data_IF_429141695448
#
_entry.id   IF_429141695448
#
_cell.length_a   1.000
_cell.length_b   1.000
_cell.length_c   1.000
_cell.angle_alpha   90.00
_cell.angle_beta   90.00
_cell.angle_gamma   90.00
#
_symmetry.space_group_name_H-M   'P 1'
#
loop_
_entity.id
_entity.type
_entity.pdbx_description
1 polymer ?
#
# COMPACT_ATOMS: atom_id res chain seq x y z
N UNK A 1 15.54 50.91 28.10
CA UNK A 1 16.68 50.68 27.92
C UNK A 1 16.18 48.60 27.81
N UNK A 2 16.09 48.61 26.52
CA UNK A 2 16.09 47.48 26.16
C UNK A 2 17.31 46.30 25.46
N UNK A 3 17.42 45.27 26.11
CA UNK A 3 18.53 44.28 26.39
C UNK A 3 18.93 43.87 24.77
N UNK A 4 19.95 44.64 24.05
CA UNK A 4 20.55 44.48 22.69
C UNK A 4 20.81 42.78 22.96
N UNK A 5 20.15 41.83 22.65
CA UNK A 5 20.79 40.83 21.68
C UNK A 5 21.65 40.16 20.77
N UNK A 6 22.89 40.15 21.55
CA UNK A 6 23.96 40.26 20.38
C UNK A 6 23.77 39.01 19.77
N UNK A 7 24.02 38.90 18.48
CA UNK A 7 23.84 37.63 17.50
C UNK A 7 25.08 36.97 18.05
N UNK A 8 24.42 35.54 18.68
CA UNK A 8 25.63 34.34 19.00
C UNK A 8 27.11 34.18 18.10
N UNK A 9 27.80 33.85 18.49
CA UNK A 9 28.84 34.11 17.36
C UNK A 9 28.57 32.64 16.78
N UNK A 10 28.99 32.19 15.64
CA UNK A 10 29.23 31.09 15.14
C UNK A 10 29.71 29.34 15.55
N UNK A 11 30.84 29.87 16.73
CA UNK A 11 30.98 29.22 17.62
C UNK A 11 29.97 28.44 18.76
N UNK A 12 29.46 30.21 18.92
CA UNK A 12 28.56 29.45 20.73
C UNK A 12 27.26 28.84 19.82
N UNK A 13 27.05 29.15 18.51
CA UNK A 13 25.80 28.42 18.01
C UNK A 13 26.27 26.85 18.18
N UNK A 14 27.23 26.17 17.10
CA UNK A 14 27.58 25.11 17.44
C UNK A 14 27.57 24.51 18.70
N UNK A 15 28.03 25.09 19.59
CA UNK A 15 28.53 24.38 20.84
C UNK A 15 26.77 24.43 21.36
N UNK A 16 25.50 25.51 21.38
CA UNK A 16 24.62 25.00 21.34
C UNK A 16 23.64 24.03 21.21
N UNK A 17 24.18 23.51 19.65
CA UNK A 17 23.41 23.05 19.21
C UNK A 17 24.26 21.48 19.43
N UNK A 18 25.49 21.26 19.44
CA UNK A 18 26.16 20.13 20.32
C UNK A 18 25.28 19.86 22.01
N UNK A 19 24.83 20.56 22.32
CA UNK A 19 24.42 20.53 23.83
C UNK A 19 22.88 20.06 23.50
N UNK A 20 22.26 20.77 22.69
CA UNK A 20 20.60 20.33 22.05
C UNK A 20 20.75 19.19 21.46
N UNK A 21 21.56 18.74 20.58
CA UNK A 21 21.71 17.08 20.44
C UNK A 21 21.95 16.06 21.42
N UNK A 22 22.72 16.40 22.48
CA UNK A 22 22.79 15.14 23.67
C UNK A 22 21.57 15.77 24.26
N UNK A 23 20.87 16.61 24.61
CA UNK A 23 19.86 16.43 25.57
C UNK A 23 18.88 15.93 24.77
N UNK A 24 18.71 16.00 23.16
CA UNK A 24 17.45 14.95 22.22
C UNK A 24 17.89 13.71 22.41
N UNK A 25 19.38 13.05 22.51
CA UNK A 25 19.94 11.69 22.41
C UNK A 25 19.71 10.99 23.69
N UNK A 26 19.87 12.14 25.41
CA UNK A 26 19.70 11.46 26.09
C UNK A 26 17.67 11.61 26.33
N UNK A 27 17.03 11.95 25.95
CA UNK A 27 15.50 11.71 25.88
C UNK A 27 14.85 10.57 24.95
N UNK A 28 15.67 10.27 23.81
CA UNK A 28 15.40 9.29 23.18
C UNK A 28 15.45 8.06 23.54
N UNK A 29 17.21 8.34 24.47
CA UNK A 29 17.61 6.66 25.12
C UNK A 29 16.58 6.31 26.22
N UNK A 30 15.63 7.49 26.99
CA UNK A 30 14.86 7.23 28.11
C UNK A 30 13.55 6.63 27.72
N UNK A 31 12.66 6.81 26.47
CA UNK A 31 11.78 6.60 25.53
C UNK A 31 12.13 5.07 25.38
N UNK A 32 13.25 4.55 24.72
CA UNK A 32 13.64 3.35 24.72
C UNK A 32 13.43 2.17 25.64
N UNK A 33 13.97 2.80 27.07
CA UNK A 33 13.93 2.19 27.94
C UNK A 33 12.68 2.12 28.74
N UNK A 34 11.43 2.87 28.43
CA UNK A 34 10.56 2.72 28.95
C UNK A 34 9.52 1.63 27.99
N UNK A 35 10.37 1.51 26.56
CA UNK A 35 9.36 0.56 25.87
C UNK A 35 9.52 -1.17 26.10
N UNK A 36 10.97 -1.53 26.97
CA UNK A 36 11.05 -2.47 27.31
C UNK A 36 10.66 -3.41 28.70
N UNK A 37 10.21 -2.32 29.06
CA UNK A 37 9.36 -2.68 31.12
C UNK A 37 7.77 -3.02 31.09
N UNK A 38 7.40 -3.05 30.16
CA UNK A 38 5.86 -3.53 30.55
C UNK A 38 4.79 -5.10 29.76
N UNK A 39 6.06 -5.47 30.83
CA UNK A 39 5.40 -7.30 30.41
C UNK A 39 5.77 -7.69 31.89
N UNK A 40 4.70 -7.20 32.80
CA UNK A 40 4.32 -8.72 34.05
C UNK A 40 3.57 -7.75 34.87
N UNK A 41 2.60 -8.17 35.40
CA UNK A 41 1.66 -8.34 36.53
C UNK A 41 1.41 -6.85 37.00
N UNK A 42 0.21 -7.08 37.55
CA UNK A 42 -0.56 -6.65 38.32
C UNK A 42 -2.04 -6.07 38.52
N UNK A 43 -3.14 -7.50 39.02
CA UNK A 43 -4.27 -6.46 39.35
C UNK A 43 -4.51 -6.27 40.60
N UNK A 44 -5.71 -5.19 40.46
CA UNK A 44 -5.72 -5.17 42.09
C UNK A 44 -6.57 -2.87 41.81
N UNK A 45 -7.54 -2.78 42.11
CA UNK A 45 -8.07 -2.48 43.01
C UNK A 45 -8.60 -1.05 42.73
N UNK A 46 -9.76 0.03 42.86
CA UNK A 46 -10.71 0.45 43.81
C UNK A 46 -10.06 2.11 43.66
N UNK A 47 -11.58 2.88 43.17
CA UNK A 47 -12.04 4.00 43.77
C UNK A 47 -11.03 5.34 43.41
N UNK A 48 -12.16 6.04 42.77
CA UNK A 48 -12.84 7.14 43.26
C UNK A 48 -13.56 8.28 42.25
N UNK A 49 -15.18 7.96 42.59
CA UNK A 49 -16.19 8.99 42.33
C UNK A 49 -15.71 10.42 42.41
N UNK A 50 -15.92 10.94 40.86
CA UNK A 50 -16.34 12.43 40.93
C UNK A 50 -17.26 12.45 40.06
N UNK A 51 -19.01 12.60 40.10
CA UNK A 51 -19.64 13.41 39.97
C UNK A 51 -19.51 14.67 39.96
N UNK A 52 -20.02 15.16 38.66
CA UNK A 52 -20.49 16.37 38.43
C UNK A 52 -21.49 16.47 37.39
N UNK A 53 -22.43 16.27 36.96
CA UNK A 53 -23.54 17.24 36.14
C UNK A 53 -23.11 17.97 35.44
N UNK A 54 -23.66 18.16 34.28
CA UNK A 54 -24.42 18.12 33.64
C UNK A 54 -24.67 18.69 31.97
N UNK A 55 -24.85 18.00 31.27
CA UNK A 55 -24.90 18.85 29.72
C UNK A 55 -25.59 17.77 29.13
N UNK A 56 -26.60 17.81 28.16
CA UNK A 56 -28.02 17.67 28.35
C UNK A 56 -27.49 16.92 26.80
N UNK A 57 -27.48 15.86 26.67
CA UNK A 57 -27.40 14.74 25.71
C UNK A 57 -28.67 14.88 24.75
N UNK A 58 -28.56 15.46 23.52
CA UNK A 58 -29.30 15.31 22.30
C UNK A 58 -29.63 14.13 21.46
N UNK A 59 -30.55 13.30 22.47
CA UNK A 59 -30.35 11.84 21.95
C UNK A 59 -31.43 12.33 20.71
N UNK A 60 -31.27 11.52 19.48
CA UNK A 60 -31.82 12.14 18.35
C UNK A 60 -32.24 10.40 18.08
N UNK A 61 -33.56 10.08 18.71
CA UNK A 61 -34.43 9.42 18.35
C UNK A 61 -34.81 8.57 16.99
N UNK A 62 -33.99 7.65 16.05
CA UNK A 62 -34.01 7.08 15.25
C UNK A 62 -35.27 6.10 15.31
N UNK A 63 -36.59 6.27 14.91
CA UNK A 63 -37.58 5.44 15.15
C UNK A 63 -37.24 3.95 14.38
N UNK A 64 -36.87 2.86 14.62
CA UNK A 64 -36.21 2.01 13.78
C UNK A 64 -37.81 0.80 13.61
N UNK A 65 -38.80 1.51 12.80
CA UNK A 65 -39.95 0.35 12.66
C UNK A 65 -40.21 0.62 10.97
N UNK A 66 -39.49 -0.85 10.45
CA UNK A 66 -39.99 -1.21 9.01
C UNK A 66 -39.08 -0.84 8.16
N UNK A 67 -38.19 -1.80 7.24
CA UNK A 67 -38.26 -2.28 6.22
C UNK A 67 -37.06 -3.23 5.72
N UNK A 68 -37.52 -4.99 5.85
CA UNK A 68 -36.64 -5.97 5.16
C UNK A 68 -36.73 -5.27 3.67
N UNK A 69 -35.64 -4.70 3.49
CA UNK A 69 -35.66 -4.93 1.54
C UNK A 69 -34.88 -3.62 1.19
N UNK A 70 -34.12 -4.49 0.30
CA UNK A 70 -33.40 -3.21 -0.87
C UNK A 70 -31.59 -2.99 -0.31
N UNK A 71 -30.61 -3.86 -0.01
CA UNK A 71 -30.02 -3.46 0.07
C UNK A 71 -28.95 -3.41 -1.33
N UNK A 72 -29.35 -3.01 -2.54
CA UNK A 72 -29.41 -3.40 -3.61
C UNK A 72 -29.30 -1.34 -4.47
N UNK A 73 -30.13 -0.74 -3.54
CA UNK A 73 -30.01 0.50 -4.01
C UNK A 73 -28.96 1.68 -3.56
N UNK A 74 -28.07 1.14 -2.72
CA UNK A 74 -27.31 2.35 -2.01
C UNK A 74 -25.98 2.04 -2.87
N UNK A 75 -25.71 0.98 -3.37
CA UNK A 75 -24.00 0.88 -4.64
C UNK A 75 -24.47 1.89 -5.58
N UNK A 76 -25.71 1.92 -6.37
CA UNK A 76 -25.63 2.58 -7.55
C UNK A 76 -25.78 4.59 -7.59
N UNK A 77 -25.76 5.19 -5.70
CA UNK A 77 -25.83 6.08 -5.66
C UNK A 77 -24.31 6.67 -5.53
N UNK A 78 -23.64 5.69 -5.14
CA UNK A 78 -22.06 5.74 -5.05
C UNK A 78 -21.62 6.08 -6.32
N UNK A 79 -21.91 5.18 -7.26
CA UNK A 79 -21.58 5.28 -8.60
C UNK A 79 -21.73 6.29 -9.37
N UNK A 80 -23.12 6.91 -9.19
CA UNK A 80 -23.63 8.35 -9.70
C UNK A 80 -22.73 9.38 -9.46
N UNK A 81 -22.48 9.44 -7.91
CA UNK A 81 -21.52 10.53 -7.44
C UNK A 81 -20.24 10.43 -7.64
N UNK A 82 -19.94 8.71 -7.98
CA UNK A 82 -18.05 8.97 -8.82
C UNK A 82 -18.27 9.39 -10.06
N UNK A 83 -19.47 8.95 -10.95
CA UNK A 83 -19.19 9.24 -12.48
C UNK A 83 -19.56 11.08 -12.35
N UNK A 84 -20.39 11.94 -11.43
CA UNK A 84 -20.36 13.44 -11.59
C UNK A 84 -18.86 13.77 -10.87
N UNK A 85 -18.23 12.91 -10.21
CA UNK A 85 -16.66 13.64 -9.93
C UNK A 85 -16.21 13.39 -10.85
N UNK A 86 -15.65 12.61 -11.01
CA UNK A 86 -15.29 12.24 -12.44
C UNK A 86 -15.42 13.13 -13.90
N UNK A 87 -16.33 13.20 -13.98
CA UNK A 87 -17.02 14.67 -15.21
C UNK A 87 -16.49 16.03 -14.48
N UNK A 88 -16.70 16.41 -13.11
CA UNK A 88 -16.17 17.90 -12.75
C UNK A 88 -15.00 17.93 -12.70
N UNK A 89 -14.05 16.25 -12.40
CA UNK A 89 -12.57 16.61 -12.72
C UNK A 89 -12.16 16.29 -14.11
N UNK A 90 -12.93 16.28 -15.16
CA UNK A 90 -12.40 15.92 -16.56
C UNK A 90 -12.89 16.90 -16.87
N UNK A 91 -13.64 18.18 -16.27
CA UNK A 91 -13.99 19.46 -16.78
C UNK A 91 -13.07 20.53 -15.97
N UNK A 92 -12.63 20.25 -14.60
CA UNK A 92 -11.54 20.69 -14.05
C UNK A 92 -10.38 20.72 -15.11
N UNK A 93 -9.96 19.57 -15.42
CA UNK A 93 -8.59 19.11 -16.16
C UNK A 93 -8.64 19.98 -17.35
N UNK A 94 -10.08 19.99 -18.07
CA UNK A 94 -10.42 20.55 -19.57
C UNK A 94 -10.28 21.98 -19.43
N UNK A 95 -10.70 22.69 -18.08
CA UNK A 95 -10.13 24.21 -18.35
C UNK A 95 -8.88 24.46 -17.67
N UNK A 96 -8.38 23.59 -16.57
CA UNK A 96 -6.81 23.57 -16.30
C UNK A 96 -6.20 23.62 -17.75
N UNK A 97 -6.28 22.39 -18.70
CA UNK A 97 -5.86 22.26 -19.99
C UNK A 97 -6.40 23.42 -20.96
N UNK A 98 -6.90 24.46 -20.96
CA UNK A 98 -7.47 25.74 -21.84
C UNK A 98 -6.59 26.73 -21.29
N UNK A 99 -6.50 26.89 -19.95
CA UNK A 99 -5.41 28.23 -19.28
C UNK A 99 -3.87 27.79 -19.61
N UNK A 100 -3.29 26.33 -20.05
CA UNK A 100 -2.18 26.21 -20.09
C UNK A 100 -1.74 26.70 -21.49
N UNK A 101 -2.66 26.71 -22.42
CA UNK A 101 -2.66 27.44 -23.70
C UNK A 101 -2.61 28.83 -23.44
N UNK A 102 -3.31 29.63 -22.95
CA UNK A 102 -3.00 30.69 -22.82
C UNK A 102 -1.43 31.69 -22.13
N UNK A 103 -0.60 30.35 -21.39
CA UNK A 103 0.93 31.05 -21.26
C UNK A 103 1.48 31.03 -22.28
N UNK A 104 1.20 31.15 -23.74
CA UNK A 104 1.74 31.74 -25.11
C UNK A 104 1.17 33.26 -25.03
N UNK A 105 0.54 33.83 -24.03
CA UNK A 105 0.66 35.43 -24.71
C UNK A 105 1.29 36.18 -23.53
N UNK A 106 1.26 35.79 -22.34
CA UNK A 106 2.89 36.23 -21.38
C UNK A 106 4.27 36.56 -22.19
N UNK A 107 4.36 35.35 -23.26
CA UNK A 107 5.51 34.89 -24.11
C UNK A 107 5.61 36.37 -24.87
N UNK A 108 4.60 36.67 -25.44
CA UNK A 108 4.45 37.76 -26.81
C UNK A 108 4.41 38.95 -25.72
N UNK A 109 3.89 38.94 -24.79
CA UNK A 109 3.31 40.54 -23.95
C UNK A 109 5.21 40.70 -23.70
N UNK A 110 5.99 39.75 -23.01
CA UNK A 110 7.06 39.85 -22.59
C UNK A 110 8.17 40.29 -23.56
N UNK A 111 7.76 40.03 -24.85
CA UNK A 111 8.51 40.07 -26.09
C UNK A 111 8.23 41.48 -26.41
N UNK A 112 7.43 42.39 -26.43
CA UNK A 112 6.72 43.77 -26.97
C UNK A 112 7.47 44.72 -25.43
N UNK A 113 6.92 44.07 -23.91
CA UNK A 113 7.87 45.03 -23.62
C UNK A 113 9.01 45.18 -22.85
N UNK A 114 10.01 43.96 -24.12
CA UNK A 114 11.43 44.80 -23.90
C UNK A 114 11.97 45.56 -24.96
N UNK A 115 10.52 46.16 -25.78
CA UNK A 115 11.17 47.18 -26.50
C UNK A 115 10.88 48.81 -26.20
N UNK A 116 9.97 48.92 -25.54
CA UNK A 116 9.62 50.02 -24.56
C UNK A 116 10.06 50.14 -23.21
N UNK A 117 10.98 51.37 -22.80
CA UNK A 117 11.50 51.33 -21.73
C UNK A 117 10.14 51.69 -20.57
N UNK A 118 9.29 50.48 -20.36
CA UNK A 118 8.14 50.58 -19.79
C UNK A 118 9.08 50.48 -18.02
N UNK A 119 8.70 51.23 -17.30
CA UNK A 119 9.44 51.19 -15.76
C UNK A 119 8.82 49.52 -15.45
N UNK A 120 9.79 49.39 -14.10
CA UNK A 120 9.91 47.98 -13.80
C UNK A 120 8.80 47.48 -13.55
N UNK A 121 8.24 48.23 -12.46
CA UNK A 121 6.73 48.08 -11.86
C UNK A 121 5.62 48.00 -12.64
N UNK A 122 5.61 47.84 -14.07
CA UNK A 122 4.53 47.46 -14.93
C UNK A 122 4.93 46.31 -16.05
N UNK A 123 6.20 45.40 -15.95
CA UNK A 123 6.54 44.48 -16.58
C UNK A 123 6.30 43.46 -15.79
N UNK A 124 4.85 42.82 -16.12
CA UNK A 124 3.93 41.72 -15.63
C UNK A 124 4.47 40.35 -15.03
N UNK A 125 6.33 40.18 -14.58
CA UNK A 125 6.93 39.31 -14.26
C UNK A 125 7.72 39.74 -13.11
N UNK A 126 7.93 39.31 -12.10
CA UNK A 126 9.07 39.38 -11.48
C UNK A 126 9.12 40.10 -10.23
N UNK A 127 7.61 40.01 -9.34
CA UNK A 127 7.91 39.94 -7.90
C UNK A 127 8.77 38.57 -6.70
N UNK A 128 9.04 37.62 -7.70
CA UNK A 128 9.29 36.63 -7.30
C UNK A 128 11.25 36.70 -7.45
N UNK A 129 11.90 37.61 -7.21
CA UNK A 129 13.44 37.68 -6.90
C UNK A 129 13.84 39.25 -6.24
N UNK A 130 12.72 39.47 -5.15
CA UNK A 130 13.27 40.29 -5.01
C UNK A 130 13.63 40.33 -2.83
N UNK A 131 13.77 39.13 -3.04
CA UNK A 131 14.20 38.54 -1.27
C UNK A 131 15.32 38.70 -1.02
N UNK A 132 16.59 39.40 -1.98
CA UNK A 132 17.83 39.90 -1.55
C UNK A 132 17.74 41.79 -1.59
N UNK A 133 16.47 42.15 -1.69
CA UNK A 133 16.79 43.63 -1.72
C UNK A 133 17.84 44.57 0.14
N UNK A 134 17.82 44.14 1.17
CA UNK A 134 17.59 44.80 2.30
C UNK A 134 19.53 45.29 2.40
N UNK A 135 20.62 44.29 1.13
CA UNK A 135 21.68 44.88 1.37
C UNK A 135 22.24 45.58 0.11
N UNK A 136 21.21 46.24 -0.22
CA UNK A 136 21.80 47.02 -1.81
C UNK A 136 21.94 48.42 -1.19
N UNK A 137 23.09 48.73 -1.91
CA UNK A 137 23.92 50.16 -1.10
C UNK A 137 23.25 51.57 -2.18
N UNK A 138 22.30 52.27 -1.24
CA UNK A 138 21.88 53.21 -1.56
C UNK A 138 22.10 54.00 -2.51
N UNK A 139 24.08 54.33 -2.94
CA UNK A 139 24.25 55.19 -3.27
C UNK A 139 24.81 54.35 -5.09
N UNK A 140 24.86 53.09 -4.89
CA UNK A 140 24.88 52.59 -6.51
C UNK A 140 23.69 52.75 -7.17
N UNK A 141 22.77 52.95 -6.49
CA UNK A 141 21.02 53.06 -7.26
C UNK A 141 20.52 53.90 -8.05
N UNK A 142 20.05 53.97 -9.31
CA UNK A 142 20.28 54.74 -10.15
C UNK A 142 18.93 55.72 -9.60
N UNK A 143 18.55 56.93 -9.63
CA UNK A 143 18.05 57.67 -8.82
C UNK A 143 16.48 57.33 -9.04
N UNK A 144 15.73 56.85 -10.12
CA UNK A 144 14.65 56.09 -10.29
C UNK A 144 14.27 54.89 -9.28
N UNK A 145 14.94 53.70 -9.12
CA UNK A 145 15.12 52.65 -8.06
C UNK A 145 15.45 53.27 -6.68
N UNK A 146 16.51 54.34 -6.56
CA UNK A 146 16.34 55.21 -4.99
C UNK A 146 15.13 55.52 -4.79
N UNK A 147 14.12 56.13 -5.84
CA UNK A 147 12.53 56.54 -5.51
C UNK A 147 11.76 55.40 -5.07
N UNK A 148 11.89 54.21 -5.97
CA UNK A 148 11.29 53.18 -5.49
C UNK A 148 11.47 52.74 -4.45
N UNK A 149 13.17 52.48 -4.08
CA UNK A 149 13.27 51.93 -2.79
C UNK A 149 12.58 52.55 -1.66
N UNK A 150 12.87 54.06 -1.75
CA UNK A 150 12.23 54.95 -0.48
C UNK A 150 10.65 55.14 -0.46
N UNK A 151 10.10 55.18 -1.57
CA UNK A 151 8.15 54.45 -1.84
C UNK A 151 8.34 52.95 -0.96
N UNK A 152 8.88 51.97 -1.50
CA UNK A 152 8.63 50.63 -0.57
C UNK A 152 8.68 50.39 0.64
N UNK A 153 10.28 51.46 0.88
CA UNK A 153 10.45 51.34 2.50
C UNK A 153 9.62 52.15 3.75
N UNK A 154 9.28 53.20 2.99
CA UNK A 154 7.94 54.11 3.45
C UNK A 154 6.91 53.20 3.56
N UNK A 155 6.52 52.41 2.96
CA UNK A 155 5.03 51.69 2.54
C UNK A 155 5.41 50.03 3.46
N UNK A 156 6.30 49.78 3.67
CA UNK A 156 7.05 48.80 4.66
C UNK A 156 6.67 49.41 6.16
N UNK A 157 7.20 50.41 6.32
CA UNK A 157 7.25 51.28 7.84
C UNK A 157 5.74 51.74 8.13
N UNK A 158 4.74 51.97 7.20
CA UNK A 158 3.68 52.25 7.56
C UNK A 158 2.42 50.71 7.48
N UNK A 159 2.91 49.80 7.09
CA UNK A 159 2.29 48.99 6.73
C UNK A 159 2.95 47.46 7.79
N UNK A 160 3.94 47.80 8.53
CA UNK A 160 5.03 47.26 9.40
C UNK A 160 3.81 46.06 9.82
N UNK A 161 2.79 46.40 10.25
CA UNK A 161 1.69 45.83 11.43
C UNK A 161 0.70 45.14 10.07
N UNK A 162 0.59 45.05 9.19
CA UNK A 162 -0.18 44.60 7.89
C UNK A 162 0.87 43.44 7.85
N UNK A 163 1.73 43.85 7.68
CA UNK A 163 2.91 42.53 7.09
C UNK A 163 3.19 41.58 8.41
N UNK A 164 3.51 42.02 9.57
CA UNK A 164 3.70 40.96 10.54
C UNK A 164 2.27 40.24 10.89
N UNK A 165 0.97 41.02 10.91
CA UNK A 165 -0.22 40.29 10.61
C UNK A 165 -0.72 38.99 8.82
N UNK A 166 -0.24 39.37 8.41
CA UNK A 166 0.35 38.50 6.90
C UNK A 166 0.81 37.62 7.08
N UNK A 167 2.49 37.36 8.13
CA UNK A 167 3.44 36.64 8.61
C UNK A 167 2.55 36.27 8.90
N UNK A 168 1.76 36.21 10.41
CA UNK A 168 1.16 35.25 11.09
C UNK A 168 0.12 34.67 11.14
N UNK A 169 -0.59 34.89 9.78
CA UNK A 169 -1.55 34.15 8.86
C UNK A 169 -1.17 33.28 8.19
N UNK A 170 0.15 33.21 7.47
CA UNK A 170 0.56 32.45 6.69
C UNK A 170 1.52 31.41 7.07
N UNK A 171 2.03 31.75 8.31
CA UNK A 171 2.51 30.46 9.24
C UNK A 171 1.52 30.00 10.04
N UNK A 172 0.18 30.29 10.48
CA UNK A 172 -1.21 29.42 10.66
C UNK A 172 -1.60 28.82 10.21
N UNK A 173 -1.76 28.76 8.65
CA UNK A 173 -1.88 28.41 7.20
C UNK A 173 -1.28 27.03 7.18
N UNK A 174 0.38 27.60 6.96
CA UNK A 174 1.49 26.63 6.93
C UNK A 174 1.36 25.34 8.06
N UNK A 175 1.08 26.15 9.17
CA UNK A 175 1.23 24.92 10.79
C UNK A 175 -0.33 24.21 10.62
N UNK A 176 -1.45 24.74 9.95
CA UNK A 176 -2.41 23.91 9.64
C UNK A 176 -2.44 23.04 8.14
N UNK A 177 -1.74 23.32 7.62
CA UNK A 177 -1.19 22.22 6.23
C UNK A 177 -0.21 21.45 6.52
N UNK A 178 0.91 21.80 7.80
CA UNK A 178 1.99 20.41 8.33
C UNK A 178 1.00 19.62 9.20
N UNK A 179 0.40 20.43 10.26
CA UNK A 179 -1.04 18.99 10.55
C UNK A 179 -1.94 18.36 10.20
N UNK A 180 -2.33 19.34 8.58
CA UNK A 180 -3.05 17.71 7.36
C UNK A 180 -2.47 16.86 7.44
N UNK A 181 -0.78 17.36 6.85
CA UNK A 181 -0.41 16.45 5.86
C UNK A 181 0.09 15.16 7.17
N UNK A 182 0.84 15.64 8.20
CA UNK A 182 0.55 14.24 9.07
C UNK A 182 -0.41 13.44 9.75
N UNK A 183 -1.71 14.28 9.63
CA UNK A 183 -2.90 13.68 9.82
C UNK A 183 -2.94 12.69 8.32
N UNK A 184 -2.44 12.84 7.22
CA UNK A 184 -2.90 12.18 5.96
C UNK A 184 -1.87 11.29 5.83
N UNK A 185 -0.67 11.50 6.21
CA UNK A 185 0.45 10.41 6.05
C UNK A 185 -0.01 9.29 6.85
N UNK A 186 -0.69 9.73 8.26
CA UNK A 186 -0.76 8.56 9.22
C UNK A 186 -2.18 7.48 8.57
N UNK A 187 -2.98 8.57 8.21
CA UNK A 187 -4.06 7.30 7.62
C UNK A 187 -3.80 6.89 6.52
N UNK A 188 -2.68 7.31 6.13
CA UNK A 188 -2.18 6.47 4.05
C UNK A 188 -1.31 5.47 4.79
N UNK A 189 -0.65 5.50 6.09
CA UNK A 189 0.46 4.35 6.09
C UNK A 189 -0.66 3.31 7.21
N UNK A 190 -1.74 3.45 7.89
CA UNK A 190 -2.49 2.65 8.18
C UNK A 190 -3.27 1.98 6.79
N UNK A 191 -4.11 2.85 6.01
CA UNK A 191 -4.42 2.38 4.97
C UNK A 191 -3.54 1.01 4.00
N UNK A 192 -2.38 1.67 3.95
CA UNK A 192 -1.35 0.79 3.36
C UNK A 192 -1.05 -0.46 3.84
N UNK A 193 -0.81 -0.43 5.30
CA UNK A 193 -0.40 -1.53 6.13
C UNK A 193 -2.04 -2.56 6.22
N UNK A 194 -3.31 -1.65 6.35
CA UNK A 194 -4.29 -2.80 6.32
C UNK A 194 -4.60 -3.48 5.03
N UNK A 195 -4.13 -2.75 3.63
CA UNK A 195 -3.91 -3.48 2.43
C UNK A 195 -3.04 -4.55 2.39
N UNK A 196 -1.74 -4.12 2.65
CA UNK A 196 -1.24 -5.24 3.00
C UNK A 196 -1.37 -6.48 3.54
N UNK A 197 -2.43 -6.46 4.94
CA UNK A 197 -2.57 -7.29 5.81
C UNK A 197 -3.55 -8.51 4.88
N UNK A 198 -4.49 -7.06 4.48
CA UNK A 198 -5.54 -7.98 3.61
C UNK A 198 -4.69 -8.84 2.57
N UNK A 199 -3.58 -8.79 1.59
CA UNK A 199 -3.18 -9.34 0.75
C UNK A 199 -2.50 -10.32 1.00
N UNK A 200 -1.77 -10.44 2.38
CA UNK A 200 -1.06 -11.74 3.08
C UNK A 200 -2.23 -12.85 3.54
N UNK A 201 -3.59 -12.27 3.91
CA UNK A 201 -4.45 -13.01 4.37
C UNK A 201 -5.12 -13.83 3.14
N UNK A 202 -5.12 -13.20 2.36
CA UNK A 202 -5.55 -14.00 0.77
C UNK A 202 -4.45 -15.19 0.28
N UNK A 203 -3.13 -14.60 0.42
CA UNK A 203 -2.50 -15.97 0.14
C UNK A 203 -1.92 -16.28 1.11
N UNK A 204 -2.15 -16.59 2.15
CA UNK A 204 -2.19 -17.57 3.16
C UNK A 204 -3.31 -18.57 3.33
N UNK A 205 -4.71 -18.22 2.64
CA UNK A 205 -5.73 -18.54 2.69
C UNK A 205 -5.34 -19.64 1.20
N UNK A 206 -5.05 -19.00 -0.13
CA UNK A 206 -4.66 -19.76 -1.01
C UNK A 206 -3.32 -20.89 -0.44
N UNK A 207 -2.39 -20.62 0.33
CA UNK A 207 -1.53 -21.81 0.55
C UNK A 207 -1.90 -22.25 1.75
N UNK A 208 -3.22 -22.11 2.32
CA UNK A 208 -3.76 -23.51 2.95
C UNK A 208 -4.34 -24.00 2.64
N UNK A 209 -5.09 -24.11 1.05
CA UNK A 209 -5.99 -25.05 0.15
C UNK A 209 -5.03 -25.58 -0.31
N UNK A 210 -3.93 -24.77 -0.86
CA UNK A 210 -2.66 -25.82 -1.54
C UNK A 210 -2.49 -26.98 -0.48
N UNK A 211 -1.97 -26.52 0.78
CA UNK A 211 -1.45 -27.59 1.89
C UNK A 211 -2.47 -28.59 2.15
N UNK A 212 -3.65 -28.23 2.33
CA UNK A 212 -4.62 -28.93 2.47
C UNK A 212 -5.31 -30.00 1.48
N UNK A 213 -4.82 -29.44 0.59
CA UNK A 213 -5.48 -30.39 -0.96
C UNK A 213 -4.17 -31.60 -0.92
N UNK A 214 -2.91 -31.28 -0.93
CA UNK A 214 -1.64 -32.09 -0.31
C UNK A 214 -1.77 -33.36 0.62
N UNK A 215 -2.01 -32.40 1.77
CA UNK A 215 -2.16 -33.29 2.61
C UNK A 215 -3.77 -34.60 2.72
N UNK A 216 -4.30 -34.02 1.63
CA UNK A 216 -5.85 -34.82 1.61
C UNK A 216 -5.55 -35.91 0.01
N UNK A 217 -4.29 -35.56 -1.04
CA UNK A 217 -3.74 -36.30 -1.58
C UNK A 217 -2.53 -37.25 -1.19
N UNK A 218 -1.93 -37.19 -0.11
CA UNK A 218 -0.96 -37.97 0.38
C UNK A 218 -2.31 -38.93 1.57
N UNK A 219 -3.22 -38.85 2.01
CA UNK A 219 -4.19 -39.60 2.94
C UNK A 219 -4.60 -40.36 2.21
N UNK A 220 -5.13 -40.04 1.01
CA UNK A 220 -6.06 -40.79 0.20
C UNK A 220 -5.67 -41.79 -0.47
N UNK A 221 -4.12 -41.64 -0.84
CA UNK A 221 -2.79 -42.69 -1.20
C UNK A 221 -2.90 -43.22 -0.82
N UNK A 222 -2.82 -43.03 1.10
CA UNK A 222 -2.37 -44.32 1.74
C UNK A 222 -3.53 -44.89 2.14
N UNK A 223 -4.95 -44.48 2.51
CA UNK A 223 -5.65 -45.33 2.45
C UNK A 223 -6.05 -46.18 0.76
N UNK A 224 -5.81 -45.65 0.14
CA UNK A 224 -6.29 -46.95 -1.27
C UNK A 224 -4.82 -47.86 -1.15
N UNK A 225 -3.73 -47.49 -0.52
CA UNK A 225 -2.96 -48.57 -0.39
C UNK A 225 -3.06 -49.68 0.70
N UNK A 226 -2.88 -49.19 1.97
CA UNK A 226 -3.86 -49.67 3.02
C UNK A 226 -5.03 -50.53 2.87
N UNK A 227 -5.94 -50.74 1.38
CA UNK A 227 -6.93 -51.34 1.24
C UNK A 227 -7.88 -51.06 1.93
N UNK A 228 -8.37 -50.06 2.88
CA UNK A 228 -9.24 -49.28 4.25
C UNK A 228 -10.33 -48.67 3.47
N UNK A 229 -10.80 -48.49 1.85
CA UNK A 229 -11.48 -48.22 1.12
C UNK A 229 -12.40 -49.20 0.67
N UNK A 230 -13.74 -49.20 1.73
CA UNK A 230 -14.64 -50.06 1.42
C UNK A 230 -15.71 -50.15 0.69
N UNK A 231 -15.54 -48.20 -0.05
CA UNK A 231 -16.64 -47.81 -0.84
C UNK A 231 -15.94 -47.55 -2.22
N UNK A 232 -16.88 -47.40 -3.31
CA UNK A 232 -17.00 -47.39 -4.82
C UNK A 232 -16.37 -46.24 -4.77
N UNK A 233 -15.29 -45.67 -5.61
CA UNK A 233 -14.76 -44.46 -5.89
C UNK A 233 -15.10 -43.66 -7.38
N UNK A 234 -15.72 -41.98 -6.72
CA UNK A 234 -15.76 -42.13 -8.34
C UNK A 234 -14.53 -41.07 -8.54
N UNK A 235 -14.88 -40.98 -10.18
CA UNK A 235 -13.88 -40.04 -10.86
C UNK A 235 -13.08 -38.81 -9.99
N UNK A 236 -14.24 -38.23 -9.25
CA UNK A 236 -13.67 -36.75 -8.06
C UNK A 236 -13.34 -37.52 -6.64
N UNK A 237 -13.44 -38.32 -6.22
CA UNK A 237 -12.46 -38.73 -5.03
C UNK A 237 -11.20 -39.56 -5.20
N UNK A 238 -10.76 -39.83 -6.64
CA UNK A 238 -9.54 -40.13 -7.00
C UNK A 238 -8.13 -39.25 -6.65
N UNK A 239 -7.36 -39.34 -6.02
CA UNK A 239 -6.64 -38.35 -5.70
C UNK A 239 -5.53 -37.59 -6.86
N UNK A 240 -5.80 -37.24 -7.91
CA UNK A 240 -5.44 -36.43 -8.91
C UNK A 240 -4.24 -35.48 -8.23
N UNK A 241 -2.77 -35.48 -9.18
CA UNK A 241 -1.97 -34.75 -8.69
C UNK A 241 -1.92 -33.38 -9.00
N UNK A 242 -3.23 -32.84 -9.18
CA UNK A 242 -3.61 -31.00 -9.74
C UNK A 242 -4.58 -30.87 -8.69
N UNK A 243 -4.43 -29.43 -8.21
CA UNK A 243 -5.70 -29.00 -7.89
C UNK A 243 -6.42 -28.27 -8.67
N UNK A 244 -7.73 -28.56 -7.90
CA UNK A 244 -9.15 -28.15 -8.74
C UNK A 244 -10.18 -27.48 -7.93
N UNK A 245 -10.43 -26.26 -8.50
CA UNK A 245 -11.06 -25.19 -7.87
C UNK A 245 -12.67 -25.26 -8.26
N UNK A 246 -13.18 -26.36 -9.04
CA UNK A 246 -14.83 -26.22 -9.71
C UNK A 246 -14.48 -27.94 -10.44
N UNK A 247 -14.96 -28.63 -10.20
CA UNK A 247 -15.09 -30.00 -10.93
C UNK A 247 -13.88 -30.80 -11.62
N UNK A 248 -13.59 -31.82 -11.54
CA UNK A 248 -12.29 -32.76 -11.59
C UNK A 248 -12.77 -32.79 -13.08
N UNK A 249 -12.25 -32.24 -14.64
CA UNK A 249 -12.47 -32.68 -15.82
C UNK A 249 -10.96 -33.19 -16.53
N UNK A 250 -10.76 -34.40 -17.10
CA UNK A 250 -10.20 -35.04 -17.98
C UNK A 250 -8.94 -33.86 -18.15
N UNK A 251 -9.59 -33.27 -19.04
CA UNK A 251 -8.39 -31.81 -20.16
C UNK A 251 -7.92 -30.78 -18.69
N UNK A 252 -8.19 -30.63 -17.47
CA UNK A 252 -7.41 -29.89 -16.84
C UNK A 252 -6.62 -30.75 -16.05
N UNK A 253 -6.47 -31.78 -16.45
CA UNK A 253 -4.88 -32.76 -16.54
C UNK A 253 -4.01 -31.98 -17.26
N UNK A 254 -3.05 -30.88 -17.15
CA UNK A 254 -1.91 -30.44 -17.78
C UNK A 254 -0.53 -30.41 -16.93
N UNK A 255 0.43 -30.79 -18.07
CA UNK A 255 1.73 -30.92 -17.82
C UNK A 255 2.07 -29.39 -16.06
N UNK A 256 1.74 -28.59 -16.45
CA UNK A 256 1.94 -27.35 -15.82
C UNK A 256 1.02 -27.69 -14.29
N UNK A 257 -0.04 -27.61 -14.66
CA UNK A 257 -0.61 -27.85 -13.32
C UNK A 257 0.07 -29.03 -11.89
N UNK A 258 0.13 -30.33 -12.86
CA UNK A 258 0.89 -31.60 -11.96
C UNK A 258 2.02 -31.34 -11.33
N UNK A 259 2.71 -30.29 -12.30
CA UNK A 259 4.50 -29.80 -12.29
C UNK A 259 4.26 -28.54 -10.90
N UNK A 260 3.18 -27.59 -11.06
CA UNK A 260 2.64 -26.70 -10.09
C UNK A 260 2.17 -27.41 -8.85
N UNK A 261 1.90 -28.55 -9.02
CA UNK A 261 1.16 -29.27 -7.72
C UNK A 261 1.93 -30.37 -6.91
N UNK A 262 2.79 -31.02 -7.65
CA UNK A 262 3.91 -31.40 -7.06
C UNK A 262 5.17 -30.88 -6.61
N UNK A 263 5.63 -29.92 -7.00
CA UNK A 263 6.88 -29.10 -6.84
C UNK A 263 5.97 -27.43 -6.49
N UNK A 264 6.10 -27.13 -5.42
CA UNK A 264 5.51 -25.92 -4.51
C UNK A 264 7.21 -25.16 -5.01
N UNK A 265 7.57 -24.28 -5.84
CA UNK A 265 8.33 -23.01 -6.16
C UNK A 265 8.59 -22.64 -5.17
N UNK A 266 8.14 -22.52 -3.94
CA UNK A 266 8.47 -22.05 -2.52
C UNK A 266 8.98 -22.66 -1.53
N UNK A 267 10.27 -23.36 -1.82
CA UNK A 267 11.34 -23.90 -0.89
C UNK A 267 12.14 -22.79 -0.79
N UNK A 268 12.63 -22.76 0.80
CA UNK A 268 13.00 -21.33 0.90
C UNK A 268 14.38 -21.32 0.36
N UNK A 269 14.75 -19.86 0.13
CA UNK A 269 15.86 -19.29 -1.05
C UNK A 269 17.25 -19.49 -0.29
N UNK A 270 16.95 -20.51 1.00
CA UNK A 270 18.77 -20.57 1.85
C UNK A 270 19.28 -22.19 1.17
N UNK A 271 18.77 -21.94 0.57
CA UNK A 271 19.33 -23.32 -0.85
C UNK A 271 20.47 -22.48 -1.48
N UNK A 272 21.68 -22.56 -1.11
CA UNK A 272 22.73 -22.44 -1.90
C UNK A 272 23.34 -23.08 -3.34
N UNK A 273 23.75 -22.72 -4.40
CA UNK A 273 23.76 -22.90 -5.34
C UNK A 273 23.74 -24.42 -5.65
N UNK A 274 24.80 -25.39 -4.37
CA UNK A 274 25.19 -26.67 -4.69
C UNK A 274 23.63 -27.23 -4.25
N UNK A 275 22.59 -26.30 -3.97
CA UNK A 275 21.18 -27.70 -3.86
C UNK A 275 20.46 -27.36 -4.96
N UNK A 276 20.94 -27.03 -6.43
CA UNK A 276 19.78 -27.18 -7.78
C UNK A 276 20.06 -28.76 -8.31
N UNK A 277 20.68 -29.39 -7.91
CA UNK A 277 20.68 -30.34 -8.36
C UNK A 277 20.57 -31.34 -7.54
N UNK A 278 20.06 -30.88 -5.98
CA UNK A 278 19.42 -31.50 -4.78
C UNK A 278 17.89 -31.40 -5.56
N UNK A 279 18.10 -29.63 -5.59
CA UNK A 279 16.18 -29.84 -6.41
C UNK A 279 16.18 -30.74 -7.13
N UNK A 280 16.67 -30.96 -8.35
CA UNK A 280 16.21 -31.40 -9.49
C UNK A 280 16.61 -33.07 -8.90
N UNK A 281 17.08 -33.29 -8.46
CA UNK A 281 16.78 -34.73 -8.20
C UNK A 281 15.80 -34.96 -7.35
N UNK A 282 15.37 -34.15 -6.64
CA UNK A 282 14.08 -34.55 -5.31
C UNK A 282 12.95 -34.40 -6.49
N UNK A 283 13.01 -33.44 -7.47
CA UNK A 283 11.88 -33.15 -8.60
C UNK A 283 12.00 -34.29 -9.52
N UNK A 284 12.90 -34.79 -10.09
CA UNK A 284 12.74 -36.05 -10.65
C UNK A 284 12.60 -37.46 -9.30
N UNK A 285 12.99 -37.78 -8.96
CA UNK A 285 12.31 -38.47 -7.77
C UNK A 285 10.95 -38.56 -7.13
N UNK A 286 10.69 -37.45 -6.82
CA UNK A 286 9.05 -37.36 -6.81
C UNK A 286 8.38 -37.42 -8.25
N UNK A 287 8.78 -37.21 -9.63
CA UNK A 287 8.36 -37.32 -10.60
C UNK A 287 7.94 -38.70 -10.98
N UNK A 288 9.50 -39.72 -10.62
CA UNK A 288 9.23 -41.00 -10.70
C UNK A 288 8.28 -41.84 -9.80
N UNK A 289 8.23 -41.46 -8.88
CA UNK A 289 7.63 -41.73 -7.00
C UNK A 289 5.89 -41.77 -8.10
N UNK A 290 5.38 -40.87 -8.38
CA UNK A 290 3.78 -40.37 -9.22
C UNK A 290 3.64 -41.31 -10.03
N UNK A 291 4.62 -41.32 -11.10
CA UNK A 291 4.95 -42.28 -12.17
C UNK A 291 4.52 -43.65 -12.10
N UNK A 292 5.37 -43.96 -11.07
CA UNK A 292 4.96 -45.40 -10.35
C UNK A 292 3.64 -45.81 -9.69
N UNK A 293 3.08 -44.60 -9.35
CA UNK A 293 1.93 -44.48 -8.73
C UNK A 293 0.44 -44.53 -9.63
N UNK A 294 1.03 -44.01 -10.70
CA UNK A 294 -0.23 -43.35 -11.90
C UNK A 294 0.66 -44.63 -13.34
N UNK A 295 0.64 -45.68 -12.82
CA UNK A 295 1.20 -46.51 -14.09
C UNK A 295 -0.12 -47.37 -14.79
N UNK A 296 -0.29 -46.88 -16.01
CA UNK A 296 -2.09 -47.46 -16.05
C UNK A 296 -2.39 -49.02 -16.22
N UNK A 297 -1.29 -49.64 -16.34
CA UNK A 297 -0.71 -51.44 -15.69
C UNK A 297 -1.59 -51.62 -14.45
N UNK A 298 -0.48 -51.00 -13.47
CA UNK A 298 -0.58 -51.13 -12.32
C UNK A 298 -1.82 -51.06 -11.53
N UNK A 299 -2.39 -49.29 -11.93
CA UNK A 299 -3.73 -48.75 -11.58
C UNK A 299 -4.39 -49.84 -11.85
N UNK A 300 -5.00 -49.97 -13.21
CA UNK A 300 -6.05 -50.99 -13.36
C UNK A 300 -5.98 -52.11 -12.53
N UNK A 301 -4.88 -52.57 -12.20
CA UNK A 301 -4.72 -54.35 -11.62
C UNK A 301 -5.39 -54.11 -10.21
N UNK A 302 -4.48 -52.66 -9.27
CA UNK A 302 -4.79 -52.37 -8.27
C UNK A 302 -6.20 -51.61 -7.44
N UNK A 303 -6.30 -51.08 -8.47
CA UNK A 303 -7.28 -49.67 -7.96
C UNK A 303 -8.84 -49.54 -8.69
N UNK A 304 -8.66 -50.20 -9.66
CA UNK A 304 -9.78 -50.63 -10.71
C UNK A 304 -11.03 -50.78 -10.24
N UNK A 305 -10.80 -51.93 -9.25
CA UNK A 305 -11.65 -52.72 -8.41
C UNK A 305 -12.56 -51.88 -7.40
N UNK A 306 -12.24 -50.59 -6.93
CA UNK A 306 -12.62 -49.80 -5.85
C UNK A 306 -13.20 -48.64 -6.82
N UNK A 307 -13.57 -48.55 -8.18
CA UNK A 307 -13.70 -47.37 -8.61
C UNK A 307 -15.32 -47.91 -9.57
N UNK A 308 -16.10 -46.71 -9.08
CA UNK A 308 -17.29 -47.25 -9.84
C UNK A 308 -17.39 -47.55 -10.92
N UNK A 309 -18.42 -48.70 -11.95
CA UNK A 309 -17.89 -49.27 -13.72
C UNK A 309 -18.15 -48.42 -14.13
N UNK A 310 -18.76 -47.52 -13.93
CA UNK A 310 -19.44 -45.96 -15.08
C UNK A 310 -18.19 -44.92 -15.14
N UNK A 311 -17.62 -44.92 -14.08
CA UNK A 311 -16.47 -43.88 -14.08
C UNK A 311 -15.10 -44.63 -14.41
N UNK A 312 -14.94 -45.86 -14.31
CA UNK A 312 -13.54 -46.45 -14.86
C UNK A 312 -12.92 -45.91 -15.79
N UNK A 313 -13.68 -45.80 -17.10
CA UNK A 313 -13.09 -45.27 -18.36
C UNK A 313 -12.67 -44.00 -18.41
N UNK A 314 -13.29 -43.23 -17.84
CA UNK A 314 -12.86 -41.77 -17.31
C UNK A 314 -11.56 -41.30 -16.56
N UNK A 315 -11.34 -42.56 -15.90
CA UNK A 315 -10.21 -42.26 -14.57
C UNK A 315 -9.30 -43.19 -15.48
N UNK A 316 -9.61 -44.19 -16.37
CA UNK A 316 -8.07 -45.06 -17.53
C UNK A 316 -7.72 -43.91 -18.47
N UNK A 317 -8.64 -42.66 -18.71
CA UNK A 317 -8.08 -42.13 -19.77
C UNK A 317 -7.74 -40.95 -19.05
N UNK A 318 -7.92 -40.83 -18.07
CA UNK A 318 -6.90 -39.22 -16.89
C UNK A 318 -5.82 -39.83 -16.05
N UNK A 319 -5.81 -41.40 -16.09
CA UNK A 319 -4.10 -41.96 -15.62
C UNK A 319 -3.54 -42.21 -16.48
N UNK A 320 -3.87 -42.44 -18.07
CA UNK A 320 -2.81 -41.94 -18.77
C UNK A 320 -2.98 -40.73 -19.53
N UNK A 321 -3.40 -39.54 -19.07
CA UNK A 321 -3.29 -38.40 -19.28
C UNK A 321 -1.90 -38.07 -18.35
N UNK A 322 -2.00 -38.62 -17.23
CA UNK A 322 -1.18 -38.17 -16.34
C UNK A 322 0.26 -38.95 -16.37
N UNK A 323 0.16 -39.80 -16.94
CA UNK A 323 1.33 -40.66 -17.37
C UNK A 323 2.23 -39.99 -18.17
N UNK A 324 1.53 -39.37 -19.64
CA UNK A 324 1.94 -38.84 -20.27
C UNK A 324 2.68 -37.11 -20.22
N UNK A 325 1.71 -36.71 -19.13
CA UNK A 325 1.97 -35.46 -18.55
C UNK A 325 3.51 -35.62 -17.68
N UNK A 326 3.92 -36.56 -17.15
CA UNK A 326 4.55 -37.29 -16.03
C UNK A 326 5.61 -37.31 -17.28
N UNK A 327 5.55 -38.44 -17.98
CA UNK A 327 6.93 -38.86 -18.77
C UNK A 327 7.69 -37.46 -20.08
N UNK A 328 6.55 -36.51 -20.07
CA UNK A 328 7.20 -35.18 -20.48
C UNK A 328 7.89 -34.39 -19.85
N UNK A 329 7.58 -34.12 -18.50
CA UNK A 329 7.90 -33.53 -17.30
C UNK A 329 9.18 -34.20 -16.74
N UNK A 330 9.47 -35.84 -16.79
CA UNK A 330 10.89 -35.98 -16.88
C UNK A 330 11.82 -36.18 -17.89
N UNK A 331 11.39 -35.67 -19.10
CA UNK A 331 12.20 -35.80 -20.44
C UNK A 331 12.68 -34.46 -20.78
N UNK A 332 12.29 -33.23 -19.73
CA UNK A 332 12.75 -32.01 -19.24
C UNK A 332 13.87 -31.97 -18.28
#
# INVERSE_FOLDING_TARGET
>A
MGKLHLKRTPEEQRQHDLRKARKAARKAAKRVRHEDSDYEGAEGSSSKRRRTADDQEYVFQFDDSHSSGSQQYRFKGYERMHAQMEEEDRFHDKMWGAYADDERLDSVEAAFNSYAHVPRRWRGGGMDRMDDEDNIDPQMMEDEDYAEWVRQNMWRKKHAAEAEANERYKAEKAARKEYLRKLAEETRGMERAEEERRRQRRREKENRKWVDARAHYETTWKQLFDGKLDRELRFEEVPWPVLFDKGVDVEAITATAIDTFLLPEGRPENSTATDKDAIKRERRDKLKETMLRFHPDKFQGRFLRHIREGDQRRVLEGVGMVARCLNTLLSQ
#
